data_IF_639128926908
#
_entry.id   IF_639128926908
#
_cell.length_a   1.000
_cell.length_b   1.000
_cell.length_c   1.000
_cell.angle_alpha   90.00
_cell.angle_beta   90.00
_cell.angle_gamma   90.00
#
_symmetry.space_group_name_H-M   'P 1'
#
loop_
_entity.id
_entity.type
_entity.pdbx_description
1 polymer ?
#
# COMPACT_ATOMS: atom_id res chain seq x y z
N UNK A 1 -15.09 8.27 47.79
CA UNK A 1 -14.42 7.50 46.64
C UNK A 1 -14.57 6.40 45.97
N UNK A 2 -14.98 5.48 46.37
CA UNK A 2 -15.39 4.24 45.71
C UNK A 2 -16.75 3.98 44.74
N UNK A 3 -17.43 4.92 45.01
CA UNK A 3 -18.72 5.45 44.17
C UNK A 3 -17.97 5.90 42.69
N UNK A 4 -17.03 7.08 43.13
CA UNK A 4 -16.24 7.63 41.40
C UNK A 4 -15.50 6.46 40.84
N UNK A 5 -14.80 5.52 41.12
CA UNK A 5 -14.45 4.41 40.79
C UNK A 5 -14.94 3.73 40.06
N UNK A 6 -16.36 3.20 40.54
CA UNK A 6 -17.37 2.41 39.70
C UNK A 6 -17.79 2.98 38.33
N UNK A 7 -18.15 4.14 38.39
CA UNK A 7 -18.46 5.32 37.11
C UNK A 7 -17.44 5.81 36.49
N UNK A 8 -16.53 5.51 36.55
CA UNK A 8 -15.15 5.78 35.62
C UNK A 8 -15.03 4.21 35.02
N UNK A 9 -14.98 3.08 35.73
CA UNK A 9 -14.87 1.78 35.26
C UNK A 9 -16.45 1.64 33.91
N UNK A 10 -17.54 2.00 34.84
CA UNK A 10 -18.77 1.68 34.03
C UNK A 10 -18.82 2.94 32.26
N UNK A 11 -18.16 4.13 32.71
CA UNK A 11 -17.92 5.27 31.55
C UNK A 11 -16.92 4.41 30.49
N UNK A 12 -15.60 4.04 31.13
CA UNK A 12 -14.57 3.28 30.15
C UNK A 12 -14.83 2.08 29.78
N UNK A 13 -16.22 1.33 30.13
CA UNK A 13 -16.44 0.23 29.78
C UNK A 13 -17.60 0.31 28.41
N UNK A 14 -18.06 1.81 28.43
CA UNK A 14 -19.67 1.88 27.49
C UNK A 14 -18.51 3.36 26.51
N UNK A 15 -17.25 3.62 26.51
CA UNK A 15 -17.27 4.27 25.39
C UNK A 15 -17.02 2.96 24.25
N UNK A 16 -17.68 3.15 23.17
CA UNK A 16 -17.82 2.47 22.33
C UNK A 16 -16.19 2.27 21.24
N UNK A 17 -16.19 1.16 22.01
CA UNK A 17 -14.82 0.54 21.07
C UNK A 17 -15.16 0.86 19.65
N UNK A 18 -14.68 2.35 18.90
CA UNK A 18 -15.02 2.51 17.86
C UNK A 18 -14.48 1.40 17.05
N UNK A 19 -15.22 0.61 16.43
CA UNK A 19 -14.71 -0.70 15.26
C UNK A 19 -14.05 -0.03 14.30
N UNK A 20 -12.71 0.31 14.31
CA UNK A 20 -12.33 0.75 12.58
C UNK A 20 -13.17 0.21 11.29
N UNK A 21 -14.57 -0.38 11.62
CA UNK A 21 -14.74 -1.20 9.90
C UNK A 21 -16.43 -0.28 9.59
N UNK A 22 -16.18 0.27 8.32
CA UNK A 22 -17.22 0.96 7.83
C UNK A 22 -18.45 0.29 7.60
N UNK A 23 -19.68 0.60 7.49
CA UNK A 23 -20.75 0.15 7.50
C UNK A 23 -21.07 -1.26 6.10
N UNK A 24 -20.12 -0.81 5.33
CA UNK A 24 -19.69 -1.50 3.94
C UNK A 24 -18.80 -2.98 3.95
N UNK A 25 -18.22 -2.52 4.50
CA UNK A 25 -17.14 -3.61 5.35
C UNK A 25 -17.83 -4.95 5.20
N UNK A 26 -18.49 -5.95 4.11
CA UNK A 26 -18.12 -7.11 4.54
C UNK A 26 -17.90 -8.21 3.64
N UNK A 27 -17.90 -9.36 3.87
CA UNK A 27 -16.98 -10.60 3.00
C UNK A 27 -17.92 -10.21 1.14
N UNK A 28 -16.66 -10.50 0.47
CA UNK A 28 -16.88 -10.03 -1.21
C UNK A 28 -16.42 -9.02 -1.71
N UNK A 29 -16.32 -7.86 -0.75
CA UNK A 29 -16.30 -6.02 -1.06
C UNK A 29 -14.67 -6.37 -1.71
N UNK A 30 -14.27 -5.32 -2.79
CA UNK A 30 -13.28 -5.45 -3.13
C UNK A 30 -12.92 -3.67 -3.84
N UNK A 31 -11.95 -3.25 -3.83
CA UNK A 31 -11.50 -2.34 -4.49
C UNK A 31 -10.47 -2.31 -5.18
N UNK A 32 -10.25 -2.20 -6.63
CA UNK A 32 -9.19 -2.00 -7.20
C UNK A 32 -8.74 -0.86 -7.71
N UNK A 33 -7.37 -0.41 -7.64
CA UNK A 33 -6.71 0.66 -8.08
C UNK A 33 -5.85 0.33 -9.12
N UNK A 34 -5.50 1.01 -10.23
CA UNK A 34 -4.85 1.42 -11.24
C UNK A 34 -3.96 2.70 -10.90
N UNK A 35 -2.73 2.39 -11.64
CA UNK A 35 -1.95 3.75 -11.69
C UNK A 35 -1.10 2.91 -13.51
N UNK A 36 -0.32 4.14 -14.08
CA UNK A 36 -0.35 4.07 -15.47
C UNK A 36 0.78 5.07 -15.48
N UNK A 37 1.87 4.76 -16.31
CA UNK A 37 2.84 5.71 -16.83
C UNK A 37 4.40 5.14 -15.89
N UNK A 38 5.54 6.06 -15.31
CA UNK A 38 6.80 5.30 -15.15
C UNK A 38 6.51 4.48 -13.65
N UNK A 39 6.02 3.31 -13.89
CA UNK A 39 6.06 2.62 -12.52
C UNK A 39 7.23 1.48 -12.12
N UNK A 40 7.88 1.70 -10.96
CA UNK A 40 8.89 0.64 -10.53
C UNK A 40 8.27 -0.42 -9.39
N UNK A 41 8.63 -1.15 -9.09
CA UNK A 41 8.24 -1.91 -8.10
C UNK A 41 9.76 -2.83 -7.64
N UNK A 42 10.34 -3.00 -6.47
CA UNK A 42 11.29 -3.29 -6.44
C UNK A 42 10.98 -4.77 -4.89
N UNK A 43 11.98 -5.91 -5.73
CA UNK A 43 11.88 -6.95 -5.16
C UNK A 43 13.05 -7.85 -4.58
N UNK A 44 12.73 -8.53 -3.30
CA UNK A 44 13.82 -8.97 -2.66
C UNK A 44 14.31 -10.33 -3.08
N UNK A 45 14.93 -10.76 -4.06
CA UNK A 45 14.82 -12.25 -4.02
C UNK A 45 16.25 -12.88 -3.81
N UNK A 46 16.29 -14.24 -3.73
CA UNK A 46 17.49 -14.91 -3.11
C UNK A 46 18.78 -14.63 -4.07
N UNK A 47 18.38 -14.05 -5.16
CA UNK A 47 19.53 -14.14 -6.10
C UNK A 47 20.09 -12.16 -6.23
N UNK A 48 19.31 -11.19 -5.24
CA UNK A 48 19.67 -10.01 -5.57
C UNK A 48 18.15 -8.95 -5.51
N UNK A 49 18.65 -7.91 -5.81
CA UNK A 49 17.05 -6.95 -5.46
C UNK A 49 16.49 -7.33 -7.50
N UNK A 50 15.63 -7.27 -7.51
CA UNK A 50 14.66 -7.27 -9.03
C UNK A 50 14.04 -6.42 -9.07
N UNK A 51 14.09 -4.97 -9.68
CA UNK A 51 13.69 -3.97 -10.40
C UNK A 51 12.69 -4.10 -11.29
N UNK A 52 11.34 -3.72 -10.91
CA UNK A 52 9.83 -4.58 -12.35
C UNK A 52 9.41 -2.81 -12.98
N UNK A 53 9.94 -1.84 -14.20
CA UNK A 53 9.13 -1.15 -14.84
C UNK A 53 8.06 -1.51 -15.24
N UNK A 54 6.94 -0.79 -14.79
CA UNK A 54 5.91 -1.53 -15.63
C UNK A 54 4.95 -0.20 -16.13
N UNK A 55 4.49 0.10 -17.20
CA UNK A 55 3.82 0.87 -17.84
C UNK A 55 2.41 1.47 -17.43
N UNK A 56 1.89 -0.27 -16.89
CA UNK A 56 0.52 0.04 -15.73
C UNK A 56 0.59 -0.69 -15.07
N UNK A 57 -0.11 -0.57 -13.60
CA UNK A 57 -0.05 -1.54 -12.77
C UNK A 57 -1.61 -1.58 -11.82
N UNK A 58 -1.79 -2.49 -11.09
CA UNK A 58 -3.18 -2.92 -10.57
C UNK A 58 -3.16 -3.33 -8.99
N UNK A 59 -3.70 -2.94 -8.30
CA UNK A 59 -3.56 -3.29 -7.27
C UNK A 59 -5.01 -3.55 -7.01
N UNK A 60 -5.05 -4.76 -6.27
CA UNK A 60 -6.70 -4.95 -5.43
C UNK A 60 -6.48 -5.94 -4.29
N UNK A 61 -7.64 -5.15 -3.15
CA UNK A 61 -7.67 -5.74 -2.41
C UNK A 61 -9.35 -6.31 -2.19
N UNK A 62 -9.34 -7.32 -1.89
CA UNK A 62 -11.16 -8.28 -1.45
C UNK A 62 -10.92 -8.82 -0.01
N UNK A 63 -11.83 -8.52 0.65
CA UNK A 63 -12.46 -8.90 1.53
C UNK A 63 -13.06 -10.64 1.98
N UNK A 64 -11.68 -11.70 2.48
CA UNK A 64 -12.29 -13.00 1.97
C UNK A 64 -13.28 -13.45 2.99
N UNK A 65 -13.10 -13.03 4.59
CA UNK A 65 -13.77 -13.56 5.44
C UNK A 65 -13.98 -12.14 6.49
N UNK A 66 -15.13 -12.20 7.30
CA UNK A 66 -15.26 -11.12 8.63
C UNK A 66 -15.46 -12.25 9.74
N UNK A 67 -14.77 -12.31 10.71
CA UNK A 67 -15.09 -13.20 11.85
C UNK A 67 -14.67 -12.41 13.01
N UNK A 68 -15.97 -12.44 14.17
CA UNK A 68 -15.38 -11.74 15.30
C UNK A 68 -15.30 -10.32 14.92
N UNK A 69 -13.87 -9.65 15.72
CA UNK A 69 -12.88 -8.68 15.84
C UNK A 69 -11.74 -8.85 14.41
N UNK A 70 -11.97 -9.76 13.50
CA UNK A 70 -11.19 -9.78 12.28
C UNK A 70 -11.42 -10.34 11.09
N UNK A 71 -10.67 -9.48 9.78
CA UNK A 71 -10.67 -9.75 8.49
C UNK A 71 -9.47 -10.39 8.43
N UNK A 72 -9.99 -11.07 6.65
CA UNK A 72 -8.62 -11.62 6.06
C UNK A 72 -9.15 -10.84 4.83
N UNK A 73 -8.06 -10.39 4.06
CA UNK A 73 -7.56 -9.89 2.42
C UNK A 73 -7.25 -10.81 1.81
N UNK A 74 -7.50 -10.95 0.86
CA UNK A 74 -6.63 -11.26 -0.28
C UNK A 74 -5.94 -9.87 -1.28
N UNK A 75 -5.07 -10.04 -1.63
CA UNK A 75 -4.57 -8.77 -1.85
C UNK A 75 -3.71 -9.44 -3.49
N UNK A 76 -3.93 -8.42 -4.64
CA UNK A 76 -3.42 -8.87 -5.70
C UNK A 76 -2.98 -7.72 -6.40
N UNK A 77 -1.67 -8.02 -6.62
CA UNK A 77 -0.16 -7.07 -7.23
C UNK A 77 -0.59 -7.47 -8.88
N UNK A 78 -0.80 -6.72 -10.33
CA UNK A 78 -0.59 -6.72 -11.18
C UNK A 78 0.18 -5.81 -11.79
N UNK A 79 1.24 -6.01 -12.79
CA UNK A 79 2.19 -5.28 -13.64
C UNK A 79 2.07 -5.89 -14.93
N UNK A 80 1.75 -4.65 -15.97
CA UNK A 80 1.78 -4.91 -17.46
C UNK A 80 2.57 -4.49 -18.09
N UNK A 81 3.01 -5.26 -19.86
CA UNK A 81 4.41 -5.26 -19.94
C UNK A 81 5.62 -4.54 -19.57
N UNK A 82 5.74 -5.36 -18.47
CA UNK A 82 6.69 -4.80 -17.37
C UNK A 82 8.08 -5.14 -17.92
N UNK A 83 9.38 -4.17 -17.66
CA UNK A 83 10.44 -4.97 -17.67
C UNK A 83 11.03 -5.10 -16.31
N UNK A 84 11.82 -6.33 -16.57
CA UNK A 84 12.30 -6.51 -15.37
C UNK A 84 14.13 -6.45 -15.64
N UNK A 85 14.63 -5.61 -14.25
CA UNK A 85 15.98 -5.10 -14.01
C UNK A 85 16.55 -5.72 -13.17
N UNK A 86 17.47 -6.73 -13.02
CA UNK A 86 18.31 -7.07 -12.16
C UNK A 86 19.76 -6.60 -11.69
N UNK A 87 20.21 -6.48 -11.07
CA UNK A 87 21.18 -5.86 -10.28
C UNK A 87 22.28 -6.97 -9.60
N UNK A 88 23.32 -7.43 -9.63
CA UNK A 88 24.60 -7.57 -8.74
C UNK A 88 25.63 -7.34 -9.06
N UNK A 89 26.34 -7.49 -7.96
CA UNK A 89 27.69 -7.34 -7.71
C UNK A 89 28.77 -8.83 -7.83
N UNK A 90 29.97 -8.64 -8.24
CA UNK A 90 30.48 -9.67 -8.50
C UNK A 90 32.33 -9.31 -8.33
N UNK A 91 32.31 -10.26 -7.39
CA UNK A 91 33.96 -9.98 -6.89
C UNK A 91 34.67 -10.03 -7.99
N UNK A 92 36.16 -9.61 -8.08
CA UNK A 92 36.80 -9.00 -9.08
C UNK A 92 37.29 -10.22 -10.18
N UNK A 93 37.64 -11.56 -9.36
CA UNK A 93 38.31 -12.70 -9.96
C UNK A 93 36.62 -13.09 -11.12
N UNK A 94 35.77 -13.28 -10.55
CA UNK A 94 34.58 -13.63 -10.85
C UNK A 94 34.23 -12.82 -12.48
N UNK A 95 34.46 -11.72 -11.51
CA UNK A 95 33.76 -10.79 -13.27
C UNK A 95 35.10 -11.05 -14.49
N UNK A 96 35.98 -10.88 -14.49
CA UNK A 96 37.65 -10.91 -14.56
C UNK A 96 37.08 -12.28 -15.79
N UNK A 97 36.33 -13.17 -15.19
CA UNK A 97 36.81 -14.70 -15.67
C UNK A 97 35.58 -14.68 -16.35
N UNK A 98 34.62 -14.15 -16.24
CA UNK A 98 33.32 -13.87 -16.71
C UNK A 98 33.18 -12.77 -18.11
N UNK A 99 33.78 -12.06 -17.67
CA UNK A 99 34.53 -10.94 -18.88
C UNK A 99 34.92 -11.65 -20.18
N UNK A 100 36.53 -12.50 -19.67
CA UNK A 100 37.01 -12.94 -20.91
C UNK A 100 36.27 -14.14 -21.40
N UNK A 101 35.23 -14.91 -20.58
CA UNK A 101 34.21 -15.71 -21.42
C UNK A 101 33.87 -14.84 -22.54
N UNK A 102 33.40 -13.41 -22.43
CA UNK A 102 32.28 -12.44 -23.45
C UNK A 102 33.70 -12.04 -24.31
N UNK A 103 34.96 -11.92 -24.00
CA UNK A 103 35.97 -11.54 -24.86
C UNK A 103 36.41 -12.24 -25.86
N UNK A 104 36.70 -14.03 -25.30
CA UNK A 104 36.99 -15.01 -26.17
C UNK A 104 35.58 -15.09 -27.73
N UNK A 105 34.90 -14.81 -27.20
CA UNK A 105 33.39 -15.26 -28.06
C UNK A 105 32.95 -14.25 -29.10
N UNK A 106 33.82 -13.09 -28.73
CA UNK A 106 33.97 -12.06 -30.08
C UNK A 106 35.28 -11.47 -30.55
N UNK A 107 36.38 -13.02 -29.98
CA UNK A 107 37.87 -12.78 -30.92
C UNK A 107 38.33 -11.30 -30.31
N UNK A 108 37.40 -10.77 -29.50
CA UNK A 108 38.67 -9.43 -28.76
C UNK A 108 40.11 -9.19 -27.95
N UNK A 109 41.07 -8.93 -28.78
CA UNK A 109 42.55 -9.08 -28.38
C UNK A 109 42.85 -8.04 -27.97
N UNK A 110 42.21 -6.74 -27.44
CA UNK A 110 41.89 -5.94 -26.67
C UNK A 110 42.31 -4.20 -27.25
N UNK A 111 42.60 -3.31 -27.09
CA UNK A 111 42.72 -1.96 -27.64
C UNK A 111 41.08 -1.06 -27.79
N UNK A 112 40.73 -0.29 -28.73
CA UNK A 112 39.58 -0.20 -28.79
C UNK A 112 38.27 -0.62 -28.53
N UNK A 113 37.13 -0.71 -28.16
CA UNK A 113 35.96 -1.08 -27.92
C UNK A 113 35.63 -1.85 -29.33
N UNK A 114 34.95 -3.10 -29.42
CA UNK A 114 34.57 -3.47 -30.79
C UNK A 114 33.12 -4.05 -30.51
N UNK A 115 32.34 -3.36 -31.41
CA UNK A 115 30.84 -3.17 -31.99
C UNK A 115 30.62 -5.01 -33.16
N UNK A 116 30.02 -5.62 -32.47
CA UNK A 116 29.60 -6.48 -32.99
C UNK A 116 27.85 -6.71 -33.27
N UNK A 117 27.42 -6.70 -34.57
CA UNK A 117 26.00 -6.72 -34.80
C UNK A 117 25.25 -8.12 -34.72
N UNK A 118 24.11 -8.02 -33.68
CA UNK A 118 23.60 -9.53 -33.82
C UNK A 118 22.77 -9.42 -34.24
N UNK A 119 21.58 -10.68 -33.83
CA UNK A 119 20.40 -10.51 -34.11
C UNK A 119 19.69 -10.16 -33.48
N UNK A 120 18.89 -8.83 -34.14
CA UNK A 120 17.79 -7.80 -33.34
C UNK A 120 18.75 -6.89 -32.08
N UNK A 121 19.44 -6.81 -32.45
CA UNK A 121 20.71 -5.84 -32.07
C UNK A 121 21.93 -5.68 -31.84
N UNK A 122 23.03 -5.42 -31.02
CA UNK A 122 24.26 -5.22 -31.07
C UNK A 122 24.62 -5.84 -29.79
N UNK A 123 26.25 -6.09 -29.79
CA UNK A 123 27.01 -6.10 -28.78
C UNK A 123 28.42 -5.22 -28.82
N UNK A 124 28.70 -4.58 -27.50
CA UNK A 124 29.73 -3.80 -27.39
C UNK A 124 30.58 -4.03 -26.58
N UNK A 125 31.84 -4.71 -26.45
CA UNK A 125 33.00 -5.71 -25.75
C UNK A 125 34.05 -4.61 -25.86
N UNK A 126 34.68 -4.28 -24.56
CA UNK A 126 35.31 -3.52 -24.13
C UNK A 126 36.37 -4.46 -23.02
N UNK A 127 37.94 -3.90 -23.04
CA UNK A 127 38.74 -4.82 -21.94
C UNK A 127 38.03 -4.60 -20.75
N UNK A 128 37.19 -3.59 -20.10
CA UNK A 128 36.61 -3.88 -18.67
C UNK A 128 35.52 -3.99 -18.88
N UNK A 129 34.44 -3.82 -20.10
CA UNK A 129 33.09 -4.21 -20.07
C UNK A 129 32.56 -4.72 -21.41
N UNK A 130 31.45 -5.23 -20.73
CA UNK A 130 31.03 -5.99 -22.05
C UNK A 130 29.46 -5.36 -21.80
N UNK A 131 28.77 -5.60 -23.33
CA UNK A 131 27.13 -4.76 -23.17
C UNK A 131 26.58 -5.78 -23.86
N UNK A 132 25.13 -6.26 -24.36
CA UNK A 132 24.59 -6.83 -25.05
C UNK A 132 22.97 -6.08 -25.15
N UNK A 133 22.66 -5.68 -26.43
CA UNK A 133 21.71 -4.61 -26.19
C UNK A 133 20.41 -5.73 -27.77
N UNK A 134 19.29 -5.95 -27.12
CA UNK A 134 18.50 -6.55 -28.63
C UNK A 134 17.09 -5.51 -28.10
N UNK A 135 15.95 -5.98 -29.30
CA UNK A 135 14.60 -5.43 -28.86
C UNK A 135 14.05 -6.27 -27.39
N UNK A 136 14.56 -7.39 -27.28
CA UNK A 136 13.42 -7.74 -25.58
C UNK A 136 14.92 -7.57 -24.60
N UNK A 137 16.57 -7.83 -24.92
CA UNK A 137 16.92 -7.45 -23.21
C UNK A 137 17.90 -7.10 -23.43
N UNK A 138 18.68 -6.43 -22.78
CA UNK A 138 19.79 -5.74 -22.14
C UNK A 138 20.88 -6.09 -20.98
N UNK A 139 21.70 -6.74 -21.39
CA UNK A 139 22.99 -7.37 -20.26
C UNK A 139 24.18 -6.42 -20.48
N UNK A 140 24.64 -6.07 -19.24
CA UNK A 140 25.99 -5.55 -18.87
C UNK A 140 26.84 -6.51 -17.53
N UNK A 141 28.01 -6.01 -18.15
CA UNK A 141 28.95 -6.20 -17.46
C UNK A 141 30.13 -5.49 -17.35
N UNK A 142 30.47 -5.12 -15.74
CA UNK A 142 31.47 -3.29 -16.10
C UNK A 142 32.22 -3.87 -14.81
N UNK A 143 33.87 -3.79 -15.07
CA UNK A 143 34.37 -3.55 -13.66
C UNK A 143 34.61 -2.31 -13.76
N UNK A 144 34.80 -1.94 -12.42
CA UNK A 144 35.02 -0.62 -12.14
C UNK A 144 35.26 -0.29 -10.64
N UNK A 145 36.46 -0.12 -10.15
CA UNK A 145 37.15 0.35 -8.23
C UNK A 145 36.85 -1.00 -8.02
N UNK A 146 37.70 -2.06 -8.96
CA UNK A 146 38.34 -3.29 -7.70
C UNK A 146 36.73 -4.39 -7.78
N UNK A 147 35.33 -3.70 -8.05
CA UNK A 147 34.48 -5.15 -8.48
C UNK A 147 33.53 -5.03 -9.91
N UNK A 148 33.10 -6.46 -9.99
CA UNK A 148 32.21 -6.56 -11.05
C UNK A 148 30.87 -5.96 -10.98
N UNK A 149 30.14 -5.11 -11.74
CA UNK A 149 28.73 -5.09 -11.58
C UNK A 149 28.17 -5.65 -12.87
N UNK A 150 26.83 -6.33 -12.92
CA UNK A 150 26.31 -6.87 -13.51
C UNK A 150 24.80 -6.51 -13.52
N UNK A 151 24.07 -5.98 -14.71
CA UNK A 151 23.09 -5.75 -15.02
C UNK A 151 22.53 -6.25 -16.22
N UNK A 152 21.16 -6.54 -15.67
CA UNK A 152 19.99 -7.91 -16.84
C UNK A 152 19.14 -7.36 -16.67
N UNK A 153 18.95 -6.36 -17.85
CA UNK A 153 17.36 -5.97 -18.43
C UNK A 153 16.52 -6.91 -19.46
N UNK A 154 15.49 -7.14 -19.06
CA UNK A 154 14.60 -8.42 -19.56
C UNK A 154 13.02 -7.82 -19.44
N UNK A 155 12.72 -7.40 -20.72
CA UNK A 155 11.08 -7.51 -21.46
C UNK A 155 10.77 -9.07 -20.69
N UNK A 156 9.48 -8.69 -20.03
CA UNK A 156 8.27 -9.58 -18.87
C UNK A 156 7.81 -9.99 -20.15
N UNK A 157 7.73 -11.04 -20.82
CA UNK A 157 6.41 -11.34 -21.95
C UNK A 157 4.90 -11.75 -21.24
N UNK A 158 5.03 -12.36 -19.88
CA UNK A 158 3.85 -12.68 -18.90
C UNK A 158 3.42 -10.88 -17.76
N UNK A 159 1.90 -10.95 -17.86
CA UNK A 159 1.85 -10.27 -16.51
C UNK A 159 2.76 -10.50 -15.22
N UNK A 160 3.30 -9.56 -14.74
CA UNK A 160 4.03 -9.49 -13.45
C UNK A 160 2.75 -9.42 -12.58
N UNK A 161 2.84 -10.88 -11.93
CA UNK A 161 2.09 -10.94 -10.46
C UNK A 161 2.31 -11.43 -9.11
N UNK A 162 2.20 -10.99 -8.21
CA UNK A 162 1.90 -10.98 -6.99
C UNK A 162 0.25 -11.25 -5.89
N UNK A 163 0.45 -12.36 -5.03
CA UNK A 163 -0.66 -12.30 -4.79
C UNK A 163 -0.32 -12.45 -3.25
N UNK A 164 -0.96 -12.14 -2.05
CA UNK A 164 -1.07 -12.52 -0.65
C UNK A 164 -2.58 -12.28 0.34
N UNK A 165 -1.84 -12.57 1.18
CA UNK A 165 -3.01 -12.17 2.53
C UNK A 165 -2.99 -11.93 3.73
N UNK A 166 -3.67 -10.96 4.07
CA UNK A 166 -3.47 -10.29 5.34
C UNK A 166 -4.53 -10.05 6.17
N UNK A 167 -4.26 -10.25 7.57
CA UNK A 167 -5.15 -10.31 8.27
C UNK A 167 -5.09 -8.88 9.34
N UNK A 168 -6.38 -8.48 9.39
CA UNK A 168 -6.74 -7.19 9.88
C UNK A 168 -7.65 -7.27 11.29
N UNK A 169 -7.02 -6.62 12.08
CA UNK A 169 -7.84 -7.00 13.50
C UNK A 169 -9.05 -5.56 13.19
N UNK A 170 -10.05 -5.58 13.46
CA UNK A 170 -11.19 -4.52 13.06
C UNK A 170 -11.34 -3.74 14.21
N UNK A 171 -10.82 -3.96 15.38
CA UNK A 171 -10.70 -2.99 16.75
C UNK A 171 -9.57 -2.17 16.68
N UNK A 172 -8.41 -2.67 16.63
CA UNK A 172 -7.20 -1.82 16.29
C UNK A 172 -6.70 -1.05 15.15
N UNK A 173 -7.22 -1.59 13.50
CA UNK A 173 -6.56 -1.59 12.41
C UNK A 173 -4.99 -1.45 12.15
N UNK A 174 -5.01 -2.68 12.99
CA UNK A 174 -3.73 -3.41 13.15
C UNK A 174 -3.65 -4.43 11.77
N UNK A 175 -2.32 -4.52 11.13
CA UNK A 175 -2.72 -5.37 10.01
C UNK A 175 -1.35 -6.40 10.65
N UNK A 176 -1.59 -7.89 10.58
CA UNK A 176 -1.17 -9.09 10.50
C UNK A 176 -0.43 -9.58 8.68
N UNK A 177 0.81 -10.35 8.57
CA UNK A 177 1.30 -11.29 7.84
C UNK A 177 1.33 -12.43 8.05
N UNK A 178 1.08 -13.29 8.07
CA UNK A 178 1.27 -14.74 8.47
C UNK A 178 1.84 -14.32 10.07
N UNK A 179 0.49 -13.94 10.84
CA UNK A 179 -0.14 -13.67 12.20
C UNK A 179 1.44 -12.85 12.94
N UNK A 180 2.10 -12.04 12.13
CA UNK A 180 3.22 -11.35 12.51
C UNK A 180 2.61 -9.80 12.27
N UNK A 181 2.65 -8.58 13.42
CA UNK A 181 1.99 -7.74 13.29
C UNK A 181 3.12 -6.78 11.76
N UNK A 182 2.45 -5.87 10.78
CA UNK A 182 2.89 -5.47 9.65
C UNK A 182 3.14 -3.96 9.38
N UNK A 183 1.73 -3.42 10.51
CA UNK A 183 1.39 -1.95 10.21
C UNK A 183 0.56 -1.88 10.46
N UNK A 184 -0.13 -0.49 10.29
CA UNK A 184 -1.74 -0.09 10.56
C UNK A 184 -2.17 0.27 9.07
N UNK A 185 -3.74 -0.03 9.30
CA UNK A 185 -4.76 -0.25 8.06
C UNK A 185 -4.90 1.50 7.24
N UNK A 186 -4.55 1.50 6.01
CA UNK A 186 -5.03 3.05 5.96
C UNK A 186 -5.48 2.51 4.59
N UNK A 187 -5.99 1.66 4.40
CA UNK A 187 -7.48 1.12 2.93
C UNK A 187 -8.32 1.97 3.42
N UNK A 188 -9.15 2.08 4.91
CA UNK A 188 -10.17 2.86 4.79
C UNK A 188 -9.98 3.51 6.35
N UNK A 189 -10.54 4.22 6.94
CA UNK A 189 -10.93 4.87 7.98
C UNK A 189 -12.14 5.04 8.32
N UNK A 190 -13.03 4.89 9.15
CA UNK A 190 -14.76 5.34 9.40
C UNK A 190 -14.26 7.15 9.66
N UNK A 191 -13.58 7.28 10.60
CA UNK A 191 -13.59 9.22 10.73
C UNK A 191 -11.70 9.61 9.93
N UNK A 192 -11.68 9.55 8.54
CA UNK A 192 -10.83 10.29 8.00
C UNK A 192 -10.08 11.51 8.45
N UNK A 193 -10.62 11.98 9.72
CA UNK A 193 -10.47 13.50 10.18
C UNK A 193 -9.35 13.13 11.21
N UNK A 194 -9.45 11.77 12.36
CA UNK A 194 -8.98 11.17 13.21
C UNK A 194 -8.03 10.59 12.88
N UNK A 195 -7.06 10.09 11.69
CA UNK A 195 -6.31 9.28 11.41
C UNK A 195 -4.77 9.79 11.74
N UNK A 196 -4.41 11.03 12.14
CA UNK A 196 -3.55 11.95 12.40
C UNK A 196 -2.64 10.75 13.92
N UNK A 197 -1.68 10.51 13.60
CA UNK A 197 -0.62 9.17 14.90
C UNK A 197 -0.85 8.05 14.65
N UNK A 198 -1.66 7.45 13.48
CA UNK A 198 -1.59 5.79 12.90
C UNK A 198 -0.33 5.82 12.38
N UNK A 199 0.12 4.70 12.59
CA UNK A 199 1.51 4.26 12.37
C UNK A 199 1.36 3.39 11.10
N UNK A 200 1.28 3.52 9.95
CA UNK A 200 1.41 2.80 8.77
C UNK A 200 2.33 1.47 8.52
N UNK A 201 3.91 1.94 9.15
CA UNK A 201 4.93 1.02 9.16
C UNK A 201 5.36 1.60 10.27
N UNK A 202 6.76 0.66 10.74
CA UNK A 202 6.88 0.91 12.05
C UNK A 202 7.81 2.48 11.79
N UNK A 203 8.07 3.38 12.40
CA UNK A 203 8.40 4.58 12.14
C UNK A 203 7.70 5.91 10.97
N UNK A 204 6.63 5.21 10.14
CA UNK A 204 5.89 5.98 8.87
C UNK A 204 4.74 6.16 9.50
N UNK A 205 4.43 7.43 10.14
CA UNK A 205 3.00 7.38 10.66
C UNK A 205 2.52 8.66 9.92
N UNK A 206 1.19 8.80 9.76
CA UNK A 206 0.39 10.15 9.58
C UNK A 206 0.40 11.36 10.34
N UNK A 207 1.03 12.11 9.73
CA UNK A 207 1.69 13.23 10.54
C UNK A 207 0.75 14.69 10.58
N UNK A 208 -0.17 14.61 9.29
CA UNK A 208 -1.25 16.14 9.11
C UNK A 208 -2.46 15.12 8.30
N UNK A 209 -3.24 15.55 8.91
CA UNK A 209 -4.26 15.49 7.73
C UNK A 209 -5.25 16.86 7.37
N UNK A 210 -5.23 16.93 6.34
CA UNK A 210 -6.18 18.30 6.07
C UNK A 210 -7.44 17.68 4.86
N UNK A 211 -8.45 18.40 5.33
CA UNK A 211 -9.70 18.61 4.62
C UNK A 211 -9.39 19.54 3.53
N UNK A 212 -9.95 18.77 2.48
CA UNK A 212 -9.96 19.66 0.82
C UNK A 212 -10.56 20.05 0.71
N UNK A 213 -11.28 20.93 0.20
CA UNK A 213 -12.49 21.75 -0.88
C UNK A 213 -11.94 21.07 -2.15
N UNK A 214 -11.49 20.15 -2.41
CA UNK A 214 -11.37 19.88 -4.03
C UNK A 214 -12.18 18.30 -5.02
N UNK A 215 -11.86 18.40 -5.49
CA UNK A 215 -12.86 16.56 -5.94
C UNK A 215 -11.45 15.78 -6.50
N UNK A 216 -11.53 14.82 -5.99
CA UNK A 216 -10.57 13.77 -6.09
C UNK A 216 -10.92 13.60 -7.55
N UNK A 217 -10.35 12.81 -8.56
CA UNK A 217 -10.39 12.54 -9.82
C UNK A 217 -10.21 11.03 -9.51
N UNK A 218 -10.77 10.00 -9.95
CA UNK A 218 -10.48 8.20 -9.77
C UNK A 218 -10.98 8.19 -11.18
N UNK A 219 -10.48 6.95 -11.29
CA UNK A 219 -11.13 5.99 -12.89
C UNK A 219 -12.70 5.26 -12.72
N UNK A 220 -13.03 5.07 -11.42
CA UNK A 220 -14.37 4.97 -10.95
C UNK A 220 -15.52 5.98 -10.70
N UNK A 221 -14.93 7.34 -10.88
CA UNK A 221 -15.84 8.25 -11.22
C UNK A 221 -15.26 9.67 -9.95
N UNK A 222 -15.62 10.75 -10.10
CA UNK A 222 -15.44 11.93 -9.00
C UNK A 222 -16.04 12.08 -7.91
N UNK A 223 -14.76 11.99 -6.85
CA UNK A 223 -15.19 12.00 -5.52
C UNK A 223 -15.03 13.83 -4.92
N UNK A 224 -16.00 13.99 -4.90
CA UNK A 224 -16.82 15.74 -4.55
C UNK A 224 -16.28 15.87 -3.63
N UNK A 225 -15.58 17.12 -3.28
CA UNK A 225 -16.14 17.62 -2.36
C UNK A 225 -16.66 17.77 -0.99
N UNK A 226 -16.04 17.20 0.37
CA UNK A 226 -14.61 17.42 0.44
C UNK A 226 -14.17 16.11 0.59
N UNK A 227 -12.56 16.17 0.42
CA UNK A 227 -12.20 15.02 0.62
C UNK A 227 -10.77 15.01 1.66
N UNK A 228 -10.62 13.63 2.25
CA UNK A 228 -9.31 13.92 3.72
C UNK A 228 -8.25 13.56 3.27
N UNK A 229 -6.87 14.45 3.24
CA UNK A 229 -5.88 14.28 2.39
C UNK A 229 -5.14 14.03 3.96
N UNK A 230 -4.66 13.12 3.71
CA UNK A 230 -3.66 12.44 4.92
C UNK A 230 -2.02 12.15 4.23
N UNK A 231 -1.05 12.48 5.39
CA UNK A 231 0.26 13.08 4.80
C UNK A 231 1.11 11.96 5.67
N UNK A 232 2.47 11.47 5.70
CA UNK A 232 2.82 10.98 6.17
C UNK A 232 4.54 12.18 6.42
N UNK A 233 4.98 11.29 7.94
CA UNK A 233 6.23 12.47 8.12
C UNK A 233 7.26 11.30 6.92
N UNK A 234 8.27 12.32 6.44
CA UNK A 234 9.41 11.66 5.55
C UNK A 234 10.22 10.14 6.38
N UNK A 235 10.18 9.38 5.64
CA UNK A 235 11.33 8.20 6.28
C UNK A 235 11.81 7.75 5.09
N UNK A 236 13.23 6.76 5.33
CA UNK A 236 14.24 6.78 4.52
C UNK A 236 14.02 4.84 5.35
N UNK A 237 14.08 4.02 4.20
CA UNK A 237 14.00 2.76 4.14
C UNK A 237 14.91 1.86 3.89
N UNK A 238 16.12 2.57 3.52
CA UNK A 238 17.10 2.41 2.82
C UNK A 238 18.16 3.91 3.20
N UNK A 239 19.25 3.74 2.99
CA UNK A 239 19.90 4.99 3.08
C UNK A 239 20.04 5.57 1.17
N UNK A 240 19.21 5.29 0.21
CA UNK A 240 19.16 5.59 -0.87
C UNK A 240 17.55 5.75 -1.24
N UNK A 241 16.77 5.53 -0.17
CA UNK A 241 15.63 5.90 -0.57
C UNK A 241 14.67 6.48 0.65
N UNK A 242 13.78 8.16 -0.09
CA UNK A 242 13.16 8.21 0.79
C UNK A 242 12.20 8.66 0.42
N UNK A 243 11.06 8.44 1.30
CA UNK A 243 9.63 8.85 0.88
C UNK A 243 8.92 9.35 1.72
N UNK A 244 7.54 9.81 1.65
CA UNK A 244 6.56 9.92 2.44
C UNK A 244 5.24 9.54 1.46
N UNK A 245 4.10 9.31 2.20
CA UNK A 245 3.04 8.48 1.55
C UNK A 245 1.79 9.76 1.80
N UNK A 246 0.79 9.56 0.57
CA UNK A 246 -0.01 10.58 0.50
C UNK A 246 -1.47 9.80 0.44
N UNK A 247 -2.68 10.11 1.02
CA UNK A 247 -3.60 9.16 1.51
C UNK A 247 -4.61 10.37 1.17
N UNK A 248 -5.67 9.95 0.04
CA UNK A 248 -6.75 10.62 -0.13
C UNK A 248 -7.81 9.87 0.24
N UNK A 249 -8.96 10.35 1.34
CA UNK A 249 -10.17 9.93 1.51
C UNK A 249 -11.25 10.06 1.09
N UNK A 250 -12.41 9.45 0.79
CA UNK A 250 -13.74 9.94 0.45
C UNK A 250 -14.31 10.13 2.23
N UNK A 251 -14.87 11.56 2.35
CA UNK A 251 -14.88 11.94 3.82
C UNK A 251 -16.37 10.87 4.47
N UNK A 252 -17.18 10.40 3.36
CA UNK A 252 -18.38 10.16 3.95
C UNK A 252 -18.23 8.52 3.81
N UNK A 253 -17.32 7.77 3.05
CA UNK A 253 -17.47 6.26 3.16
C UNK A 253 -16.22 5.70 3.94
N UNK A 254 -15.49 6.98 4.03
CA UNK A 254 -13.72 6.49 4.17
C UNK A 254 -13.08 6.20 3.98
N UNK A 255 -13.04 5.37 2.88
CA UNK A 255 -12.55 4.45 1.54
C UNK A 255 -11.07 5.17 1.27
N UNK A 256 -10.13 4.50 1.03
CA UNK A 256 -9.16 5.45 0.30
C UNK A 256 -9.69 5.26 -0.93
N UNK A 257 -9.44 6.64 -1.58
CA UNK A 257 -9.43 6.82 -2.94
C UNK A 257 -8.63 6.64 -3.90
N UNK A 258 -7.03 7.63 -3.41
CA UNK A 258 -6.51 7.52 -3.95
C UNK A 258 -5.05 7.13 -3.36
N UNK A 259 -4.07 6.61 -3.07
CA UNK A 259 -2.63 6.34 -2.19
C UNK A 259 -1.54 6.56 -3.09
N UNK A 260 -0.50 6.62 -2.77
CA UNK A 260 0.98 6.89 -3.10
C UNK A 260 1.53 6.21 -1.84
N UNK A 261 2.20 5.19 -1.90
CA UNK A 261 2.47 4.05 -0.74
C UNK A 261 3.98 3.57 -1.39
N UNK A 262 4.83 4.40 -1.57
CA UNK A 262 6.50 3.87 -1.41
C UNK A 262 6.27 2.73 -0.71
N UNK A 263 6.31 2.74 0.28
CA UNK A 263 6.64 1.88 1.46
C UNK A 263 4.70 1.73 2.23
N UNK A 264 4.51 0.04 2.55
CA UNK A 264 3.45 -0.63 3.05
C UNK A 264 3.66 -1.42 3.69
N UNK A 265 2.46 -2.13 4.75
CA UNK A 265 2.66 -3.18 5.24
C UNK A 265 2.34 -4.30 4.33
N UNK A 266 1.63 -3.77 3.62
CA UNK A 266 1.14 -4.76 2.13
C UNK A 266 1.94 -5.19 1.44
N UNK A 267 3.26 -4.46 1.02
CA UNK A 267 4.08 -5.05 0.15
C UNK A 267 4.85 -6.09 0.54
N UNK A 268 4.66 -6.21 2.23
CA UNK A 268 5.25 -7.97 2.89
C UNK A 268 4.72 -8.79 2.33
N UNK A 269 3.04 -8.84 2.22
CA UNK A 269 2.39 -9.92 1.58
C UNK A 269 2.72 -10.55 0.44
N UNK A 270 3.18 -9.12 -0.72
CA UNK A 270 3.07 -9.77 -1.65
C UNK A 270 5.10 -9.69 -1.93
N UNK A 271 5.65 -9.87 -0.97
CA UNK A 271 7.17 -10.22 -1.51
C UNK A 271 7.62 -8.82 -1.50
N UNK A 272 6.85 -7.80 -2.05
CA UNK A 272 7.50 -6.17 -2.39
C UNK A 272 8.29 -5.66 -1.11
N UNK A 273 9.92 -5.05 -1.66
CA UNK A 273 10.04 -4.47 -0.97
C UNK A 273 10.26 -2.71 -1.01
N UNK A 274 9.60 -2.49 -2.35
CA UNK A 274 8.98 -0.68 -2.10
C UNK A 274 8.75 -0.64 -3.37
N UNK A 275 7.82 0.20 -3.95
CA UNK A 275 7.01 0.42 -5.01
C UNK A 275 6.92 2.07 -5.20
N UNK A 276 7.50 2.68 -6.37
CA UNK A 276 7.22 4.16 -7.27
C UNK A 276 6.35 4.04 -7.71
N UNK A 277 5.12 3.98 -7.52
CA UNK A 277 4.03 4.14 -8.04
C UNK A 277 3.25 5.49 -7.89
N UNK A 278 3.07 6.18 -9.54
CA UNK A 278 2.61 7.50 -9.39
C UNK A 278 1.59 7.33 -10.87
N UNK A 279 0.32 7.33 -10.52
CA UNK A 279 -0.34 8.19 -12.45
C UNK A 279 -0.30 9.07 -12.99
N UNK A 280 0.76 8.72 -13.53
CA UNK A 280 1.35 10.21 -14.27
C UNK A 280 0.63 10.46 -15.49
N UNK A 281 0.20 9.39 -16.26
CA UNK A 281 -0.82 9.49 -17.55
C UNK A 281 -2.08 10.02 -17.56
N UNK A 282 -2.58 9.44 -16.36
CA UNK A 282 -4.25 10.25 -15.96
C UNK A 282 -3.82 11.63 -15.34
N UNK A 283 -2.99 12.14 -14.76
CA UNK A 283 -2.60 13.63 -14.74
C UNK A 283 -2.48 14.59 -15.77
N UNK A 284 -1.39 13.93 -16.70
CA UNK A 284 -1.40 14.29 -17.86
C UNK A 284 -2.95 14.31 -18.59
N UNK A 285 -3.44 13.17 -18.94
CA UNK A 285 -4.44 13.36 -19.67
C UNK A 285 -5.60 14.20 -19.29
N UNK A 286 -5.96 14.85 -18.42
CA UNK A 286 -6.79 15.85 -17.38
C UNK A 286 -6.07 17.09 -16.70
N UNK A 287 -4.77 17.70 -17.61
CA UNK A 287 -3.78 18.22 -16.87
C UNK A 287 -4.25 19.92 -17.25
N UNK A 288 -5.58 19.75 -18.29
CA UNK A 288 -6.50 21.48 -17.99
C UNK A 288 -7.55 21.15 -16.99
N UNK A 289 -8.20 20.57 -16.68
CA UNK A 289 -9.11 20.10 -15.98
C UNK A 289 -9.01 20.72 -14.27
N UNK A 290 -7.32 20.05 -14.26
CA UNK A 290 -6.77 20.32 -13.09
C UNK A 290 -6.14 21.41 -12.89
N UNK A 291 -5.56 22.55 -13.48
CA UNK A 291 -5.49 23.65 -13.85
C UNK A 291 -6.50 24.84 -13.53
N UNK A 292 -7.53 24.05 -14.79
CA UNK A 292 -8.51 25.33 -14.85
C UNK A 292 -9.92 25.43 -13.96
N UNK A 293 -9.68 24.10 -13.07
CA UNK A 293 -10.98 23.44 -12.00
C UNK A 293 -10.65 23.39 -10.84
N UNK A 294 -11.53 23.57 -9.65
CA UNK A 294 -11.04 22.35 -8.50
C UNK A 294 -10.87 21.31 -8.30
N UNK A 295 -10.18 20.59 -9.14
CA UNK A 295 -9.90 19.22 -8.89
C UNK A 295 -8.31 19.07 -8.84
N UNK A 296 -8.25 17.67 -8.06
CA UNK A 296 -7.13 17.38 -7.41
C UNK A 296 -6.64 16.18 -8.57
N UNK A 297 -5.42 15.98 -9.33
CA UNK A 297 -4.50 15.48 -9.81
C UNK A 297 -4.58 13.88 -9.07
N UNK A 298 -4.85 12.85 -9.73
CA UNK A 298 -4.40 11.84 -9.50
C UNK A 298 -3.15 11.71 -8.88
N UNK A 299 -3.35 10.45 -7.28
CA UNK A 299 -2.00 10.45 -6.74
C UNK A 299 -1.49 9.18 -6.67
N UNK A 300 -0.75 8.88 -6.78
CA UNK A 300 -0.23 6.74 -6.50
C UNK A 300 -1.54 6.16 -7.42
N UNK A 301 -1.72 5.49 -6.88
CA UNK A 301 -2.34 4.31 -7.21
C UNK A 301 -4.06 4.83 -7.13
N UNK A 302 -4.75 5.02 -8.16
CA UNK A 302 -6.24 5.69 -7.87
C UNK A 302 -7.17 4.37 -8.39
N UNK A 303 -8.13 4.48 -7.43
CA UNK A 303 -9.52 3.89 -7.50
C UNK A 303 -10.06 3.57 -8.67
N UNK A 304 -10.18 2.49 -9.13
CA UNK A 304 -10.96 2.25 -10.52
C UNK A 304 -12.07 1.32 -10.85
N UNK A 305 -12.11 0.42 -9.66
CA UNK A 305 -13.77 -0.15 -9.63
C UNK A 305 -13.81 -0.98 -7.97
N UNK A 306 -14.82 -0.43 -8.25
CA UNK A 306 -15.18 -1.40 -6.49
C UNK A 306 -17.02 -1.80 -7.04
N UNK A 307 -17.17 -2.47 -5.41
CA UNK A 307 -18.37 -3.16 -5.48
C UNK A 307 -19.12 -2.71 -3.92
N UNK A 308 -18.86 -1.73 -3.43
CA UNK A 308 -18.75 -1.15 -2.41
C UNK A 308 -20.15 -0.25 -2.81
N UNK A 309 -21.15 -0.36 -2.02
CA UNK A 309 -22.24 0.31 -1.97
C UNK A 309 -22.27 1.30 -0.74
N UNK A 310 -22.08 3.22 -1.79
CA UNK A 310 -21.46 4.07 -0.40
C UNK A 310 -23.25 4.55 -0.17
N UNK A 311 -24.37 4.08 -0.60
CA UNK A 311 -25.16 4.11 0.46
C UNK A 311 -25.67 3.33 1.71
N UNK A 312 -25.43 4.76 2.74
CA UNK A 312 -25.77 4.35 4.00
C UNK A 312 -27.05 3.57 4.06
N UNK A 313 -26.77 2.11 4.62
CA UNK A 313 -28.46 1.83 4.89
C UNK A 313 -29.28 3.10 5.73
N UNK A 314 -30.30 3.54 5.28
CA UNK A 314 -31.40 4.19 6.41
C UNK A 314 -31.38 3.88 7.67
N UNK A 315 -30.74 4.47 8.63
CA UNK A 315 -30.37 3.95 10.13
C UNK A 315 -31.80 3.51 10.53
N UNK A 316 -32.14 2.46 10.81
CA UNK A 316 -33.21 1.70 11.05
C UNK A 316 -33.82 2.72 12.47
N UNK A 317 -34.67 3.25 12.70
CA UNK A 317 -35.25 4.48 13.66
C UNK A 317 -35.07 3.62 15.13
N UNK A 318 -33.91 4.10 15.84
CA UNK A 318 -33.28 3.80 17.07
C UNK A 318 -34.10 2.73 17.77
N UNK A 319 -33.89 1.94 17.64
CA UNK A 319 -34.71 0.78 18.53
C UNK A 319 -34.11 0.48 19.98
N UNK A 320 -34.00 1.99 20.61
CA UNK A 320 -33.16 2.03 21.76
C UNK A 320 -33.99 0.58 23.07
N UNK A 321 -32.92 0.53 23.52
CA UNK A 321 -33.18 -0.89 24.51
C UNK A 321 -34.67 -0.82 25.16
N UNK A 322 -35.37 -2.04 24.26
CA UNK A 322 -36.66 -1.86 24.73
C UNK A 322 -37.38 -1.47 26.67
N UNK A 323 -38.47 -0.70 26.34
CA UNK A 323 -38.69 0.21 27.50
C UNK A 323 -38.86 -0.45 28.69
N UNK A 324 -39.02 -2.03 28.13
CA UNK A 324 -38.71 -3.65 29.32
C UNK A 324 -37.15 -3.96 29.65
N UNK A 325 -35.96 -3.54 28.92
CA UNK A 325 -34.85 -3.55 29.40
C UNK A 325 -34.48 -2.50 30.38
N UNK A 326 -34.79 -1.25 29.94
CA UNK A 326 -34.49 0.16 30.75
C UNK A 326 -35.33 -0.04 31.97
N UNK A 327 -36.35 -0.35 32.21
CA UNK A 327 -36.99 -0.61 33.43
C UNK A 327 -36.50 -2.25 33.78
N UNK A 328 -35.72 -2.98 33.64
CA UNK A 328 -35.48 -4.09 33.95
C UNK A 328 -34.13 -3.79 34.66
N UNK A 329 -33.26 -2.94 34.14
CA UNK A 329 -31.95 -1.93 34.22
C UNK A 329 -32.09 -1.59 35.91
N UNK A 330 -33.45 -0.51 35.39
CA UNK A 330 -33.69 0.63 36.62
C UNK A 330 -34.18 -0.08 37.77
N UNK A 331 -34.94 -1.36 37.53
CA UNK A 331 -35.51 -2.20 38.75
C UNK A 331 -34.32 -3.27 39.39
N UNK A 332 -33.23 -3.29 38.50
CA UNK A 332 -32.00 -4.19 38.95
C UNK A 332 -31.62 -3.16 39.88
N UNK A 333 -30.90 -1.61 39.45
CA UNK A 333 -30.22 -0.44 40.25
C UNK A 333 -31.05 -0.40 41.67
N UNK A 334 -32.63 -0.23 41.41
CA UNK A 334 -33.50 0.51 42.67
C UNK A 334 -32.62 -0.86 44.14
N UNK A 335 -33.00 -2.00 43.55
CA UNK A 335 -32.73 -3.69 44.41
C UNK A 335 -32.08 -3.34 45.02
N UNK A 336 -30.69 -3.03 43.85
CA UNK A 336 -29.46 -3.58 44.55
C UNK A 336 -29.03 -1.76 45.68
N UNK A 337 -29.79 -0.79 45.07
CA UNK A 337 -29.71 0.64 45.96
C UNK A 337 -30.28 -0.38 47.11
N UNK A 338 -31.28 -0.69 47.49
CA UNK A 338 -32.24 -0.74 48.43
C UNK A 338 -30.94 -2.00 49.43
N UNK A 339 -30.79 -2.95 48.68
CA UNK A 339 -29.91 -4.04 49.53
C UNK A 339 -28.68 -3.16 50.16
N UNK A 340 -28.07 -2.17 49.33
CA UNK A 340 -26.77 -1.97 49.83
C UNK A 340 -27.23 -0.73 51.19
N UNK A 341 -28.66 -0.07 50.87
CA UNK A 341 -28.95 0.66 52.09
C UNK A 341 -29.26 0.25 53.25
N UNK A 342 -30.00 -1.31 52.89
CA UNK A 342 -30.77 -1.67 54.22
C UNK A 342 -29.13 -2.62 54.30
N UNK A 343 -28.12 -3.45 53.81
CA UNK A 343 -26.78 -3.29 54.90
C UNK A 343 -26.31 -3.02 55.17
N UNK A 344 -26.43 -1.03 55.18
CA UNK A 344 -25.75 -0.03 55.82
C UNK A 344 -26.73 0.12 57.35
N UNK A 345 -27.73 0.06 56.95
CA UNK A 345 -28.85 0.30 58.53
C UNK A 345 -28.59 -1.03 59.85
N UNK A 346 -28.31 -1.93 59.21
CA UNK A 346 -27.56 -2.94 60.41
C UNK A 346 -26.11 -2.87 60.88
#
# INVERSE_FOLDING_TARGET
MRRLAVLVIVLFLMAPLTSATPYWFKEGIYAKYVARGWLSIDLNTSTGNVTYYCPRVEFTWRVLNVSDDKARLSLLLLGFNCTREAYSTLSLEEARALLRKYQERFNFTGGDCLEVPITGGNVTVCEESYYERTAQRSFGLTIMEGEGRLLNKSYVPENFGRAGVVEIDLITGKLYVNGTPAGGNFLWAENPANVTGLEILPGLKIETVKMINSTAMTYYGDFNAPVYMAHTNMVSLDNRTMGKDVILYDGSSGLAIAFFTPFSPLWKALGVRSAMIQDTEFAEEHEEEIKESNKMPPFGLVLAETNIDFTKPAELPDEGPSRTAIVAVVGIAIVLGVLVLWRWRR
#
